data_IF_438442875889
#
_entry.id   IF_438442875889
#
_cell.length_a   1.000
_cell.length_b   1.000
_cell.length_c   1.000
_cell.angle_alpha   90.00
_cell.angle_beta   90.00
_cell.angle_gamma   90.00
#
_symmetry.space_group_name_H-M   'P 1'
#
loop_
_entity.id
_entity.type
_entity.pdbx_description
1 polymer ?
#
# COMPACT_ATOMS: atom_id res chain seq x y z
N UNK A 1 1.60 11.03 16.28
CA UNK A 1 -0.05 10.50 17.18
C UNK A 1 -0.30 9.23 17.08
N UNK A 2 -1.24 8.60 17.23
CA UNK A 2 -1.42 6.86 17.62
C UNK A 2 -2.14 6.64 16.36
N UNK A 3 -1.34 5.40 15.86
CA UNK A 3 -2.23 4.13 15.55
C UNK A 3 -1.43 2.96 16.06
N UNK A 4 -1.86 1.96 16.72
CA UNK A 4 -2.13 1.04 17.27
C UNK A 4 -3.33 0.18 16.46
N UNK A 5 -3.38 -0.58 15.87
CA UNK A 5 -3.69 -1.72 15.22
C UNK A 5 -3.02 -2.78 15.51
N UNK A 6 -2.83 -3.39 16.98
CA UNK A 6 -2.00 -4.72 16.87
C UNK A 6 -3.16 -6.19 16.21
N UNK A 7 -3.01 -6.51 15.25
CA UNK A 7 -3.99 -8.02 15.12
C UNK A 7 -2.72 -8.80 14.89
N UNK A 8 -2.48 -9.15 16.96
CA UNK A 8 -1.32 -10.74 16.24
C UNK A 8 -2.24 -11.73 15.96
N UNK A 9 -1.76 -11.67 14.88
CA UNK A 9 -2.43 -12.99 13.99
C UNK A 9 -1.89 -12.41 12.03
N UNK A 10 -0.62 -13.48 11.98
CA UNK A 10 -0.41 -13.76 10.95
C UNK A 10 0.44 -12.73 9.62
N UNK A 11 -0.25 -11.32 10.16
CA UNK A 11 -0.02 -10.03 9.42
C UNK A 11 -0.62 -9.95 8.11
N UNK A 12 -2.18 -10.22 8.33
CA UNK A 12 -3.08 -10.31 7.66
C UNK A 12 -3.83 -9.21 8.00
N UNK A 13 -4.58 -8.46 7.01
CA UNK A 13 -5.39 -7.67 7.21
C UNK A 13 -6.76 -8.58 7.42
N UNK A 14 -7.73 -8.12 8.52
CA UNK A 14 -9.09 -8.42 8.74
C UNK A 14 -9.67 -8.72 7.78
N UNK A 15 -10.54 -9.42 7.37
CA UNK A 15 -11.53 -9.45 6.23
C UNK A 15 -12.20 -8.55 6.18
N UNK A 16 -12.85 -8.21 7.73
CA UNK A 16 -14.15 -7.58 7.71
C UNK A 16 -13.33 -6.03 6.80
N UNK A 17 -12.47 -5.45 7.51
CA UNK A 17 -11.77 -4.14 6.88
C UNK A 17 -11.57 -4.23 4.92
N UNK A 18 -11.42 -5.07 4.76
CA UNK A 18 -11.41 -5.81 2.96
C UNK A 18 -12.89 -5.29 2.45
N UNK A 19 -13.86 -6.02 3.17
CA UNK A 19 -15.13 -6.06 3.01
C UNK A 19 -15.51 -4.56 2.77
N UNK A 20 -15.67 -3.99 3.62
CA UNK A 20 -15.73 -2.20 4.36
C UNK A 20 -15.21 -1.23 2.94
N UNK A 21 -14.10 -1.44 2.99
CA UNK A 21 -12.88 -1.01 2.19
C UNK A 21 -13.81 -1.22 0.08
N UNK A 22 -14.12 -2.29 0.07
CA UNK A 22 -14.51 -3.07 -1.06
C UNK A 22 -15.90 -1.62 -1.21
N UNK A 23 -16.70 -1.61 -0.35
CA UNK A 23 -18.39 -1.33 -0.19
C UNK A 23 -17.87 0.67 -0.37
N UNK A 24 -16.46 1.26 -0.57
CA UNK A 24 -15.92 2.38 -0.76
C UNK A 24 -16.19 3.34 0.47
N UNK A 25 -15.88 2.17 1.72
CA UNK A 25 -15.90 3.10 3.03
C UNK A 25 -14.18 3.79 2.71
N UNK A 26 -14.04 4.91 3.58
CA UNK A 26 -12.86 5.58 3.23
C UNK A 26 -12.15 5.17 4.06
N UNK A 27 -12.63 5.20 5.42
CA UNK A 27 -11.08 4.85 6.35
C UNK A 27 -10.78 3.18 6.64
N UNK A 28 -11.83 2.36 6.17
CA UNK A 28 -11.24 1.64 6.13
C UNK A 28 -10.25 1.22 4.83
N UNK A 29 -10.50 1.73 3.33
CA UNK A 29 -9.31 2.42 2.07
C UNK A 29 -8.34 2.38 2.70
N UNK A 30 -7.97 3.43 4.06
CA UNK A 30 -6.81 4.21 4.22
C UNK A 30 -6.50 3.32 5.41
N UNK A 31 -6.53 2.12 6.15
CA UNK A 31 -6.26 1.38 6.80
C UNK A 31 -5.83 -0.35 5.81
N UNK A 32 -6.50 -0.24 4.78
CA UNK A 32 -5.46 -1.42 3.69
C UNK A 32 -4.29 -0.47 2.99
N UNK A 33 -4.12 0.85 3.00
CA UNK A 33 -3.37 1.53 1.99
C UNK A 33 -2.16 1.33 3.16
N UNK A 34 -2.17 1.42 4.40
CA UNK A 34 -1.46 2.03 5.49
C UNK A 34 -0.67 0.31 5.81
N UNK A 35 -1.57 -0.58 5.54
CA UNK A 35 -1.24 -2.47 6.01
C UNK A 35 -0.30 -2.18 4.20
N UNK A 36 -0.18 -1.90 3.18
CA UNK A 36 0.68 -1.89 2.29
C UNK A 36 1.55 -0.95 1.94
N UNK A 37 1.68 -0.15 2.54
CA UNK A 37 2.35 1.27 2.78
C UNK A 37 4.02 0.75 2.45
N UNK A 38 5.00 0.17 3.34
CA UNK A 38 6.17 -0.48 3.52
C UNK A 38 6.46 -1.44 1.65
N UNK A 39 5.52 -2.38 1.61
CA UNK A 39 5.60 -3.43 0.74
C UNK A 39 5.48 -2.57 -1.26
N UNK A 40 4.82 -1.60 -0.58
CA UNK A 40 4.62 -0.59 -2.04
C UNK A 40 6.00 0.29 -2.12
N UNK A 41 6.33 0.66 -0.96
CA UNK A 41 7.93 1.32 -0.75
C UNK A 41 8.45 0.85 -1.32
N UNK A 42 8.81 -0.55 -0.63
CA UNK A 42 9.94 -1.25 -1.64
C UNK A 42 9.81 -1.86 -3.16
N UNK A 43 8.97 -2.10 -3.52
CA UNK A 43 8.80 -2.21 -4.90
C UNK A 43 8.78 -0.87 -6.09
N UNK A 44 8.60 0.00 -5.12
CA UNK A 44 9.06 1.10 -5.68
C UNK A 44 10.09 2.11 -5.97
N UNK A 45 11.11 1.02 -5.24
CA UNK A 45 12.67 1.39 -5.13
C UNK A 45 13.01 1.76 -6.52
N UNK A 46 13.60 2.15 -6.86
CA UNK A 46 14.24 2.69 -8.02
C UNK A 46 16.15 3.04 -7.83
N UNK A 47 16.96 2.69 -8.36
CA UNK A 47 18.27 3.29 -8.72
C UNK A 47 18.32 3.48 -9.42
N UNK A 48 19.04 4.96 -9.91
CA UNK A 48 19.67 5.93 -10.93
C UNK A 48 20.97 5.77 -10.62
N UNK A 49 21.64 6.35 -11.55
CA UNK A 49 23.10 6.77 -11.76
C UNK A 49 23.62 8.38 -11.64
N UNK A 50 24.10 8.99 -10.59
CA UNK A 50 24.39 10.01 -10.90
C UNK A 50 25.58 10.61 -11.96
N UNK A 51 25.32 11.95 -12.50
CA UNK A 51 26.71 12.31 -12.89
C UNK A 51 27.88 11.97 -12.98
N UNK A 52 28.46 11.47 -11.94
CA UNK A 52 29.57 10.68 -11.25
C UNK A 52 29.56 9.08 -11.63
N UNK A 53 29.04 8.17 -11.88
CA UNK A 53 28.83 7.34 -12.31
C UNK A 53 28.33 6.48 -10.87
N UNK A 54 27.76 7.28 -9.47
CA UNK A 54 27.53 7.02 -8.31
C UNK A 54 25.88 6.04 -8.54
N UNK A 55 25.37 4.86 -8.36
CA UNK A 55 24.29 4.42 -7.45
C UNK A 55 23.91 4.83 -6.58
N UNK A 56 22.40 5.64 -6.95
CA UNK A 56 21.80 6.32 -5.50
C UNK A 56 20.03 5.44 -5.74
N UNK A 57 19.82 5.24 -4.62
CA UNK A 57 18.52 4.06 -4.63
C UNK A 57 17.43 5.01 -4.03
N UNK A 58 16.12 5.99 -4.60
CA UNK A 58 15.15 6.22 -3.95
C UNK A 58 14.09 5.13 -4.36
N UNK A 59 12.82 5.98 -3.32
CA UNK A 59 11.45 5.67 -3.65
C UNK A 59 11.05 6.61 -5.29
N UNK A 60 10.59 5.75 -6.72
CA UNK A 60 9.85 6.38 -7.33
C UNK A 60 8.92 6.56 -7.30
N UNK A 61 8.25 7.90 -7.05
CA UNK A 61 7.23 8.27 -6.72
C UNK A 61 5.99 8.07 -7.72
N UNK A 62 6.45 7.91 -9.02
CA UNK A 62 5.11 7.68 -9.78
C UNK A 62 4.99 6.43 -10.08
N UNK A 63 5.99 5.21 -9.96
CA UNK A 63 5.51 3.77 -9.44
C UNK A 63 4.86 3.55 -8.23
N UNK A 64 5.32 4.68 -6.75
CA UNK A 64 4.46 4.15 -5.58
C UNK A 64 3.29 4.88 -6.15
N UNK A 65 2.41 6.15 -6.78
CA UNK A 65 1.29 6.21 -6.96
C UNK A 65 0.85 5.39 -7.80
N UNK A 66 1.06 4.91 -9.16
CA UNK A 66 0.11 3.78 -9.27
C UNK A 66 0.32 2.33 -9.23
N UNK A 67 1.45 1.98 -7.98
CA UNK A 67 0.71 1.34 -7.09
C UNK A 67 0.02 0.90 -5.95
N UNK A 68 -0.36 2.36 -5.31
CA UNK A 68 -1.39 2.61 -4.94
C UNK A 68 -2.43 2.76 -4.95
N UNK A 69 -2.91 3.45 -6.58
CA UNK A 69 -4.14 3.63 -7.52
C UNK A 69 -4.53 2.39 -7.57
N UNK A 70 -3.33 1.09 -8.23
CA UNK A 70 -4.23 -0.20 -8.39
C UNK A 70 -4.55 -0.71 -7.42
N UNK A 71 -4.30 -0.61 -6.12
CA UNK A 71 -4.63 -1.35 -4.94
C UNK A 71 -5.73 -1.22 -4.58
N UNK A 72 -6.36 0.08 -4.63
CA UNK A 72 -7.83 0.78 -5.00
C UNK A 72 -8.63 0.02 -5.91
N UNK A 73 -7.75 0.23 -6.96
CA UNK A 73 -9.21 -0.36 -7.99
C UNK A 73 -9.27 -2.03 -7.71
N UNK A 74 -8.38 -2.35 -7.05
CA UNK A 74 -8.02 -3.61 -6.67
C UNK A 74 -9.18 -4.28 -5.24
N UNK A 75 -9.05 -3.70 -4.74
CA UNK A 75 -9.82 -3.52 -3.07
C UNK A 75 -11.66 -3.07 -3.89
N UNK A 76 -11.60 -2.27 -4.98
CA UNK A 76 -12.79 -1.72 -5.07
C UNK A 76 -13.52 -3.25 -6.11
N UNK A 77 -12.92 -3.50 -7.03
CA UNK A 77 -13.21 -4.70 -7.59
C UNK A 77 -13.35 -6.08 -6.88
N UNK A 78 -12.69 -6.05 -5.62
CA UNK A 78 -12.74 -7.24 -4.61
C UNK A 78 -14.33 -8.07 -4.44
N UNK A 79 -14.30 -9.22 -4.68
CA UNK A 79 -16.01 -9.92 -4.42
C UNK A 79 -15.80 -9.94 -2.98
N UNK A 80 -16.95 -9.54 -2.57
CA UNK A 80 -17.32 -10.45 -1.09
C UNK A 80 -18.30 -11.41 -1.69
N UNK A 81 -18.19 -12.77 -0.59
CA UNK A 81 -18.69 -13.50 -0.63
C UNK A 81 -20.31 -13.92 -0.14
#
# INVERSE_FOLDING_TARGET
MKNKAVHKGNGLLPYPVIVSASQGDILAMNVVLCHYEPYIARLSMRTSIDEYGNPHTSVDEDMRSRLEAKLIEQVLNFKVA
#
